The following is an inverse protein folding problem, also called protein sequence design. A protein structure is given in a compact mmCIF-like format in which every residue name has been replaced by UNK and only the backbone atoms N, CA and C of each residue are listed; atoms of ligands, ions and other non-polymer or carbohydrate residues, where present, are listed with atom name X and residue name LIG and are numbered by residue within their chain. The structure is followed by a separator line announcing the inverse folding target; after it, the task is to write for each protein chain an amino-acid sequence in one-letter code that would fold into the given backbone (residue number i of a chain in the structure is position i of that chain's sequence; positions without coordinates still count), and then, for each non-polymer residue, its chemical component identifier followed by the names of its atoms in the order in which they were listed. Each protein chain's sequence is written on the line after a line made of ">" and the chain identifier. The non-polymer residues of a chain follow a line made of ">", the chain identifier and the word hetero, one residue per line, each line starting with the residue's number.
data_IF_362250562463
#
_entry.id   IF_362250562463
#
_cell.length_a   1.000
_cell.length_b   1.000
_cell.length_c   1.000
_cell.angle_alpha   90.00
_cell.angle_beta   90.00
_cell.angle_gamma   90.00
#
_symmetry.space_group_name_H-M   'P 1'
#
loop_
_entity.id
_entity.type
_entity.pdbx_description
1 polymer ?
#
# COMPACT_ATOMS: atom_id res chain seq x y z
N UNK A 1 10.41 26.51 6.87
CA UNK A 1 10.75 25.82 7.79
C UNK A 1 9.79 24.25 8.42
N UNK A 2 8.59 24.99 8.46
CA UNK A 2 7.65 23.52 8.87
C UNK A 2 7.10 22.47 8.11
N UNK A 3 7.69 22.76 6.49
CA UNK A 3 7.88 21.91 5.34
C UNK A 3 8.91 21.01 5.61
N UNK A 4 9.84 21.33 6.04
CA UNK A 4 11.33 19.88 6.15
C UNK A 4 11.14 19.33 7.20
N UNK A 5 10.12 20.05 7.83
CA UNK A 5 9.87 18.97 9.42
C UNK A 5 8.81 17.68 9.11
N UNK A 6 8.15 18.04 8.26
CA UNK A 6 6.99 17.54 7.71
C UNK A 6 7.37 16.29 6.62
N UNK A 7 8.31 17.06 5.40
CA UNK A 7 9.01 16.10 4.87
C UNK A 7 9.93 14.95 5.98
N UNK A 8 10.96 15.41 6.71
CA UNK A 8 11.03 14.58 7.69
C UNK A 8 10.57 13.69 8.19
N UNK A 9 9.18 14.32 8.64
CA UNK A 9 8.31 13.36 9.52
C UNK A 9 8.02 12.34 8.31
N UNK A 10 7.75 12.43 7.63
CA UNK A 10 6.91 11.37 6.28
C UNK A 10 8.32 10.92 5.75
N UNK A 11 9.37 10.93 5.34
CA UNK A 11 10.28 10.01 5.39
C UNK A 11 10.61 9.12 6.26
N UNK A 12 10.51 9.40 7.91
CA UNK A 12 10.73 8.21 8.82
C UNK A 12 9.46 7.01 9.13
N UNK A 13 8.30 8.14 8.49
CA UNK A 13 7.21 6.95 8.35
C UNK A 13 7.14 6.14 7.41
N UNK A 14 7.75 6.62 6.10
CA UNK A 14 7.52 5.76 5.21
C UNK A 14 9.13 5.00 5.11
N UNK A 15 10.44 4.94 5.85
CA UNK A 15 11.03 3.80 6.53
C UNK A 15 10.42 2.82 7.10
N UNK A 16 9.33 3.32 7.93
CA UNK A 16 8.45 2.02 8.90
C UNK A 16 7.78 1.06 7.97
N UNK A 17 7.24 1.22 6.58
CA UNK A 17 6.06 1.12 6.16
C UNK A 17 6.73 -0.56 5.40
N UNK A 18 6.53 -1.29 4.88
CA UNK A 18 6.79 -2.75 4.68
C UNK A 18 7.03 -2.06 2.99
N UNK A 19 8.13 -2.73 2.71
CA UNK A 19 8.27 -2.27 1.05
C UNK A 19 7.43 -2.83 0.19
N UNK A 20 6.55 -3.52 0.55
CA UNK A 20 5.58 -3.91 -0.24
C UNK A 20 4.34 -3.01 -0.44
N UNK A 21 4.04 -2.29 0.56
CA UNK A 21 2.56 -1.19 0.84
C UNK A 21 3.63 -0.30 0.41
N UNK A 22 4.57 0.00 -0.31
CA UNK A 22 5.32 0.97 -1.68
C UNK A 22 5.36 1.15 -2.75
N UNK A 23 4.67 -0.15 -3.07
CA UNK A 23 4.78 -0.65 -4.50
C UNK A 23 3.46 0.32 -4.84
N UNK A 24 3.30 0.32 -6.52
CA UNK A 24 1.79 1.13 -7.29
C UNK A 24 1.22 -0.11 -7.46
N UNK A 25 0.24 0.36 -7.02
CA UNK A 25 -1.35 -1.00 -7.59
C UNK A 25 -0.86 -1.31 -8.75
N UNK A 26 -0.98 -2.71 -9.23
CA UNK A 26 -0.92 -3.07 -10.41
C UNK A 26 -1.69 -4.06 -11.02
N UNK A 27 -2.85 -3.41 -12.12
CA UNK A 27 -3.81 -4.40 -12.72
C UNK A 27 -3.41 -5.51 -13.71
N UNK A 28 -2.61 -5.44 -14.21
CA UNK A 28 -1.87 -6.61 -14.52
C UNK A 28 -1.99 -6.84 -16.17
N UNK A 29 -2.05 -7.86 -16.79
CA UNK A 29 -1.97 -7.90 -18.38
C UNK A 29 -3.13 -8.87 -18.38
N UNK A 30 -4.04 -9.57 -17.90
CA UNK A 30 -5.01 -10.05 -17.84
C UNK A 30 -6.02 -9.59 -17.32
N UNK A 31 -7.83 -9.76 -17.89
CA UNK A 31 -8.85 -8.64 -18.10
C UNK A 31 -9.42 -9.05 -16.82
N UNK A 32 -9.97 -9.58 -16.61
CA UNK A 32 -10.95 -9.87 -15.36
C UNK A 32 -10.84 -9.03 -14.12
N UNK A 33 -11.81 -8.67 -13.07
CA UNK A 33 -12.26 -7.71 -12.46
C UNK A 33 -12.48 -8.34 -11.45
N UNK A 34 -11.32 -8.27 -10.54
CA UNK A 34 -11.47 -8.54 -8.97
C UNK A 34 -11.10 -7.53 -7.93
N UNK A 35 -12.18 -7.02 -7.15
CA UNK A 35 -12.08 -6.29 -6.16
C UNK A 35 -11.01 -6.43 -4.96
N UNK A 36 -9.78 -5.91 -5.33
CA UNK A 36 -8.65 -5.74 -4.35
C UNK A 36 -8.09 -4.33 -3.53
N UNK A 37 -7.53 -4.71 -2.77
CA UNK A 37 -7.44 -3.20 -1.79
C UNK A 37 -5.52 -3.56 -2.22
N UNK A 38 -5.09 -2.22 -2.29
CA UNK A 38 -3.77 -2.14 -1.90
C UNK A 38 -3.53 -0.78 -1.14
N UNK A 39 -2.49 -0.96 -0.44
CA UNK A 39 -1.75 0.44 0.33
C UNK A 39 -1.31 1.56 -0.36
N UNK A 40 -2.00 3.08 -0.53
CA UNK A 40 -2.07 4.10 -1.19
C UNK A 40 -1.06 5.05 -0.25
N UNK A 41 -0.13 5.56 -0.42
CA UNK A 41 1.27 5.97 0.13
C UNK A 41 0.95 7.32 0.14
N UNK A 42 0.06 8.08 -0.78
CA UNK A 42 -0.22 9.36 -1.07
C UNK A 42 -1.37 9.65 -0.02
N UNK A 43 -2.22 8.86 0.39
CA UNK A 43 -3.56 8.93 1.02
C UNK A 43 -3.51 8.27 2.78
N UNK A 44 -1.75 7.54 3.03
CA UNK A 44 -1.49 7.07 4.09
C UNK A 44 -3.14 5.95 4.90
N UNK A 45 -3.66 5.08 3.40
CA UNK A 45 -4.50 4.52 3.79
C UNK A 45 -5.16 3.29 2.29
N UNK A 46 -5.63 2.16 2.83
CA UNK A 46 -6.11 1.12 2.04
C UNK A 46 -6.82 1.52 1.32
N UNK A 47 -7.32 1.30 0.07
CA UNK A 47 -7.69 1.22 -1.27
C UNK A 47 -8.29 -0.12 -2.09
N UNK A 48 -9.64 0.52 -2.44
CA UNK A 48 -9.68 -0.48 -3.76
C UNK A 48 -9.23 -0.35 -4.74
N UNK A 49 -8.62 -1.46 -5.67
CA UNK A 49 -8.54 -1.47 -6.80
C UNK A 49 -9.26 -2.59 -8.11
N UNK A 50 -9.32 -2.91 -8.60
CA UNK A 50 -9.37 -4.03 -9.65
C UNK A 50 -8.29 -4.46 -10.44
N UNK A 51 -7.94 -5.82 -9.81
CA UNK A 51 -6.66 -6.52 -10.15
C UNK A 51 -7.49 -7.69 -11.65
N UNK A 52 -6.80 -7.45 -12.83
CA UNK A 52 -6.85 -7.79 -13.72
C UNK A 52 -7.06 -9.55 -13.57
N UNK A 53 -6.13 -10.29 -12.79
CA UNK A 53 -6.29 -11.61 -12.17
C UNK A 53 -4.91 -12.21 -12.65
N UNK A 54 -3.55 -11.68 -13.22
CA UNK A 54 -2.66 -12.15 -13.76
C UNK A 54 -1.64 -10.67 -13.24
N UNK A 55 -0.47 -11.00 -13.11
CA UNK A 55 0.90 -10.05 -13.60
C UNK A 55 1.10 -9.00 -12.70
N UNK A 56 -0.02 -9.27 -11.37
CA UNK A 56 0.30 -7.95 -10.55
C UNK A 56 1.57 -7.78 -9.51
N UNK A 57 1.42 -7.38 -8.66
CA UNK A 57 2.38 -7.10 -7.74
C UNK A 57 1.86 -7.40 -6.19
N UNK A 58 2.93 -7.77 -5.07
CA UNK A 58 2.61 -7.62 -3.74
C UNK A 58 1.67 -6.66 -2.98
N UNK A 59 1.06 -5.23 -3.75
CA UNK A 59 0.74 -4.45 -2.76
C UNK A 59 -0.48 -4.90 -3.30
N UNK A 60 -1.09 -5.79 -3.25
CA UNK A 60 -2.30 -6.87 -3.80
C UNK A 60 -3.09 -7.58 -2.33
N UNK A 61 -4.23 -7.44 -1.78
CA UNK A 61 -4.78 -7.33 -0.38
C UNK A 61 -5.81 -8.19 -1.10
N UNK A 62 -6.96 -9.12 -0.55
CA UNK A 62 -7.63 -10.00 -0.51
C UNK A 62 -8.88 -8.80 0.57
N UNK A 63 -8.37 -8.19 1.16
CA UNK A 63 -9.06 -7.72 2.35
C UNK A 63 -9.08 -6.98 2.85
N UNK A 64 -9.48 -5.57 3.22
CA UNK A 64 -9.24 -4.21 4.00
C UNK A 64 -8.46 -4.38 5.29
N UNK A 65 -8.57 -5.64 6.15
CA UNK A 65 -7.80 -5.86 7.31
C UNK A 65 -6.01 -6.02 7.36
N UNK A 66 -6.34 -7.25 5.96
CA UNK A 66 -4.94 -7.55 5.46
C UNK A 66 -3.90 -6.67 4.79
N UNK A 67 -4.26 -5.54 3.93
CA UNK A 67 -3.78 -4.43 3.78
C UNK A 67 -3.83 -3.35 4.83
N UNK A 68 -4.66 -3.27 5.90
CA UNK A 68 -4.20 -2.02 7.37
C UNK A 68 -3.17 -2.68 7.96
N UNK A 69 -2.75 -4.20 7.92
CA UNK A 69 -2.05 -4.88 9.11
C UNK A 69 -0.75 -5.12 8.09
N UNK A 70 -0.53 -5.71 7.14
CA UNK A 70 0.75 -5.49 6.33
C UNK A 70 1.04 -3.97 6.49
N UNK A 71 0.23 -3.23 6.21
CA UNK A 71 0.86 -1.49 6.43
C UNK A 71 0.74 -1.12 7.08
N UNK A 72 0.58 -1.58 8.51
CA UNK A 72 1.04 -1.13 10.08
C UNK A 72 2.41 -0.61 10.30
N UNK A 73 2.73 0.57 11.06
CA UNK A 73 4.36 0.79 11.21
C UNK A 73 4.81 0.25 12.05
N UNK A 74 4.00 -0.47 13.38
CA UNK A 74 4.33 -0.95 14.56
C UNK A 74 3.91 -2.62 14.20
N UNK A 75 4.89 -3.57 14.19
CA UNK A 75 4.91 -4.76 15.40
C UNK A 75 6.18 -4.89 15.86
N UNK A 76 5.55 -4.57 16.90
CA UNK A 76 6.67 -4.76 18.75
C UNK A 76 5.91 -6.38 18.57
N UNK A 77 6.77 -7.48 18.32
CA UNK A 77 6.61 -8.87 19.18
C UNK A 77 7.25 -8.39 20.30
#
# INVERSE_FOLDING_TARGET
>A
LQLNLYKFLLSFLSFLVDPVCKLPKKIGRCKASFPRFYFDTNRWQCEIFFYGGCGGNANNFLTEDDCSNTSQVFRTV
#
